data_IF_010597915707
#
_entry.id   IF_010597915707
#
_cell.length_a   1.000
_cell.length_b   1.000
_cell.length_c   1.000
_cell.angle_alpha   90.00
_cell.angle_beta   90.00
_cell.angle_gamma   90.00
#
_symmetry.space_group_name_H-M   'P 1'
#
loop_
_entity.id
_entity.type
_entity.pdbx_description
1 polymer ?
#
# COMPACT_ATOMS: atom_id res chain seq x y z
N UNK A 1 -13.02 -5.90 -12.16
CA UNK A 1 -14.37 -6.39 -11.50
C UNK A 1 -14.43 -7.29 -10.36
N UNK A 2 -14.18 -7.91 -9.92
CA UNK A 2 -13.77 -8.56 -8.60
C UNK A 2 -13.53 -7.56 -7.16
N UNK A 3 -12.67 -6.65 -7.83
CA UNK A 3 -12.62 -5.51 -6.85
C UNK A 3 -13.94 -4.31 -6.46
N UNK A 4 -14.13 -4.20 -7.53
CA UNK A 4 -15.12 -3.01 -7.74
C UNK A 4 -16.74 -4.16 -7.69
N UNK A 5 -16.98 -5.18 -7.30
CA UNK A 5 -17.62 -5.85 -7.20
C UNK A 5 -17.96 -5.82 -5.43
N UNK A 6 -16.82 -6.04 -4.82
CA UNK A 6 -16.39 -6.55 -3.32
C UNK A 6 -16.32 -5.15 -2.39
N UNK A 7 -16.31 -4.33 -3.12
CA UNK A 7 -15.63 -2.85 -2.58
C UNK A 7 -16.51 -1.94 -2.55
N UNK A 8 -17.18 -1.89 -3.69
CA UNK A 8 -18.47 -1.25 -4.64
C UNK A 8 -20.10 -1.92 -4.20
N UNK A 9 -19.99 -2.48 -4.96
CA UNK A 9 -21.42 -3.57 -5.20
C UNK A 9 -21.97 -3.94 -3.64
N UNK A 10 -20.96 -4.72 -3.19
CA UNK A 10 -21.31 -5.33 -1.74
C UNK A 10 -21.57 -4.51 -0.51
N UNK A 11 -20.67 -3.39 -0.59
CA UNK A 11 -20.69 -2.57 0.86
C UNK A 11 -21.75 -1.46 0.41
N UNK A 12 -22.32 -1.26 -0.74
CA UNK A 12 -23.47 -0.22 -1.36
C UNK A 12 -22.44 0.89 -1.25
N UNK A 13 -21.45 1.44 -1.87
CA UNK A 13 -20.74 2.24 -2.07
C UNK A 13 -20.85 2.23 -3.50
N UNK A 14 -20.30 3.66 -4.29
CA UNK A 14 -20.31 3.39 -5.94
C UNK A 14 -19.10 2.37 -6.76
N UNK A 15 -20.03 2.20 -7.82
CA UNK A 15 -19.27 1.26 -8.53
C UNK A 15 -19.47 1.25 -9.79
N UNK A 16 -18.55 0.88 -10.77
CA UNK A 16 -19.23 0.68 -12.43
C UNK A 16 -18.51 1.90 -13.05
N UNK A 17 -17.93 2.95 -12.24
CA UNK A 17 -17.42 4.18 -13.12
C UNK A 17 -18.27 5.32 -12.51
N UNK A 18 -19.35 4.91 -11.68
CA UNK A 18 -19.93 6.37 -10.83
C UNK A 18 -19.09 6.83 -9.40
N UNK A 19 -17.76 6.36 -8.95
CA UNK A 19 -16.93 6.39 -8.16
C UNK A 19 -16.72 8.08 -8.53
N UNK A 20 -17.16 9.03 -7.86
CA UNK A 20 -16.62 10.63 -8.42
C UNK A 20 -15.02 10.64 -8.02
N UNK A 21 -14.52 11.87 -9.26
CA UNK A 21 -13.29 12.25 -9.14
C UNK A 21 -12.90 12.84 -8.84
N UNK A 22 -11.48 12.44 -7.59
CA UNK A 22 -10.74 13.21 -6.72
C UNK A 22 -10.30 14.80 -7.50
N UNK A 23 -10.31 14.81 -9.01
CA UNK A 23 -9.32 15.86 -9.34
C UNK A 23 -10.41 16.75 -9.76
N UNK A 24 -11.38 16.60 -10.61
CA UNK A 24 -12.48 17.05 -11.80
C UNK A 24 -13.94 17.76 -11.17
N UNK A 25 -14.35 16.45 -10.19
CA UNK A 25 -15.75 16.71 -9.59
C UNK A 25 -15.75 16.88 -8.60
N UNK A 26 -15.87 18.05 -7.50
CA UNK A 26 -15.80 18.33 -6.11
C UNK A 26 -17.15 18.29 -5.57
N UNK A 27 -18.43 18.37 -6.59
CA UNK A 27 -19.73 18.86 -6.59
C UNK A 27 -20.06 17.45 -5.36
N UNK A 28 -19.84 16.57 -4.69
CA UNK A 28 -19.94 15.65 -3.79
C UNK A 28 -18.82 14.64 -3.47
N UNK A 29 -18.92 13.96 -2.21
CA UNK A 29 -18.01 12.84 -2.12
C UNK A 29 -17.99 11.92 -3.11
N UNK A 30 -16.61 11.33 -3.03
CA UNK A 30 -16.62 10.00 -4.02
C UNK A 30 -17.04 8.80 -3.76
N UNK A 31 -17.69 8.56 -2.49
CA UNK A 31 -18.45 7.22 -2.41
C UNK A 31 -17.83 6.23 -2.69
N UNK A 32 -16.23 6.06 -2.24
CA UNK A 32 -15.33 4.98 -2.19
C UNK A 32 -15.48 4.00 -1.59
N UNK A 33 -15.67 2.78 -1.96
CA UNK A 33 -16.15 1.54 -1.11
C UNK A 33 -14.73 0.67 -0.50
N UNK A 34 -14.65 0.03 0.25
CA UNK A 34 -13.42 -0.74 0.94
C UNK A 34 -13.74 -1.64 1.73
N UNK A 35 -13.36 -3.00 1.26
CA UNK A 35 -13.19 -4.34 2.07
C UNK A 35 -12.12 -4.98 2.60
N UNK A 36 -12.31 -5.41 3.74
CA UNK A 36 -10.88 -6.38 4.57
C UNK A 36 -11.73 -7.31 4.64
N UNK A 37 -10.67 -8.27 4.41
CA UNK A 37 -10.98 -9.61 4.78
C UNK A 37 -9.29 -10.35 5.91
N UNK A 38 -10.08 -10.53 7.01
CA UNK A 38 -9.01 -11.03 7.97
C UNK A 38 -9.20 -12.21 8.55
N UNK A 39 -8.12 -13.76 7.82
CA UNK A 39 -8.39 -14.78 8.21
C UNK A 39 -7.35 -15.23 9.12
N UNK A 40 -7.44 -15.63 10.16
CA UNK A 40 -7.13 -16.64 10.88
C UNK A 40 -6.71 -18.27 11.17
N UNK A 41 -5.05 -18.03 10.60
CA UNK A 41 -4.51 -19.16 9.95
C UNK A 41 -5.17 -20.75 11.14
N UNK A 42 -4.74 -19.90 12.35
CA UNK A 42 -4.83 -21.11 13.45
C UNK A 42 -5.67 -22.14 13.60
N UNK A 43 -7.22 -21.44 13.07
CA UNK A 43 -8.38 -22.34 12.84
C UNK A 43 -8.45 -23.33 12.19
N UNK A 44 -7.38 -23.81 11.11
CA UNK A 44 -7.15 -24.65 10.23
C UNK A 44 -6.18 -25.65 10.28
N UNK A 45 -5.21 -24.82 10.96
CA UNK A 45 -3.73 -26.05 11.09
C UNK A 45 -2.67 -25.46 12.05
N UNK A 46 -2.24 -25.86 12.96
CA UNK A 46 -1.50 -25.40 13.97
C UNK A 46 -0.57 -24.02 13.37
N UNK A 47 -0.36 -23.32 14.13
CA UNK A 47 0.54 -21.90 14.12
C UNK A 47 1.45 -22.27 13.51
N UNK A 48 2.62 -23.07 14.41
CA UNK A 48 3.57 -23.68 13.94
C UNK A 48 3.91 -24.12 12.80
N UNK A 49 3.09 -24.70 12.16
CA UNK A 49 2.85 -25.47 11.12
C UNK A 49 2.39 -24.91 9.75
N UNK A 50 1.78 -23.52 9.89
CA UNK A 50 1.51 -22.87 9.22
C UNK A 50 2.89 -21.61 8.70
N UNK A 51 3.78 -21.34 9.88
CA UNK A 51 4.93 -20.87 9.66
C UNK A 51 5.87 -21.41 9.42
N UNK A 52 6.06 -22.46 9.25
CA UNK A 52 7.01 -23.86 8.99
C UNK A 52 7.06 -23.78 7.32
N UNK A 53 5.62 -23.94 7.19
CA UNK A 53 5.24 -24.11 5.67
C UNK A 53 5.26 -22.74 4.83
N UNK A 54 4.87 -21.46 5.74
CA UNK A 54 5.87 -19.82 4.72
C UNK A 54 6.90 -19.96 4.44
N UNK A 55 7.87 -20.40 5.75
CA UNK A 55 9.25 -20.38 5.36
C UNK A 55 9.44 -21.49 4.65
N UNK A 56 8.84 -22.38 4.01
CA UNK A 56 9.40 -23.39 3.26
C UNK A 56 8.71 -22.53 1.76
N UNK A 57 7.86 -21.81 1.86
CA UNK A 57 7.30 -21.78 0.66
C UNK A 57 8.12 -20.44 0.26
N UNK A 58 8.34 -19.11 0.97
CA UNK A 58 9.53 -17.76 0.75
C UNK A 58 10.96 -18.85 0.22
N UNK A 59 11.51 -19.42 0.64
CA UNK A 59 12.87 -20.26 0.68
C UNK A 59 12.86 -20.83 -1.18
N UNK A 60 11.31 -21.71 -1.35
CA UNK A 60 11.29 -21.91 -2.89
C UNK A 60 11.21 -21.27 -3.48
N UNK A 61 10.80 -20.15 -3.16
CA UNK A 61 10.51 -19.08 -4.26
C UNK A 61 11.49 -18.17 -4.61
N UNK A 62 12.25 -18.07 -3.39
CA UNK A 62 13.59 -17.16 -3.55
C UNK A 62 15.20 -17.83 -4.37
N UNK A 63 14.85 -19.25 -4.05
CA UNK A 63 15.15 -20.15 -4.59
C UNK A 63 15.80 -20.60 -6.30
N UNK A 64 13.93 -20.47 -6.77
CA UNK A 64 14.03 -20.29 -7.81
C UNK A 64 15.14 -19.82 -8.76
N UNK A 65 14.85 -20.44 -10.49
CA UNK A 65 15.92 -19.49 -11.56
C UNK A 65 15.57 -18.39 -11.46
N UNK A 66 16.63 -17.70 -11.50
CA UNK A 66 16.51 -16.18 -11.87
C UNK A 66 16.68 -15.90 -13.35
N UNK A 67 15.78 -14.62 -13.71
CA UNK A 67 15.40 -14.18 -14.88
C UNK A 67 17.35 -13.81 -15.73
N UNK A 68 17.39 -13.58 -17.19
CA UNK A 68 18.45 -13.23 -17.04
C UNK A 68 19.18 -11.78 -16.38
N UNK A 69 19.77 -11.39 -16.04
CA UNK A 69 19.93 -9.83 -15.51
C UNK A 69 19.75 -9.48 -14.00
N UNK A 70 18.88 -10.86 -13.35
CA UNK A 70 18.89 -10.37 -12.12
C UNK A 70 19.10 -11.46 -11.31
N UNK A 71 20.14 -11.17 -9.78
CA UNK A 71 20.25 -11.49 -8.95
C UNK A 71 19.89 -12.21 -8.11
N UNK A 72 18.99 -11.62 -7.53
CA UNK A 72 17.76 -11.93 -6.67
C UNK A 72 16.37 -11.91 -7.11
N UNK A 73 15.35 -13.44 -6.31
CA UNK A 73 13.80 -13.23 -6.03
C UNK A 73 13.58 -12.60 -4.89
N UNK A 74 12.95 -11.09 -4.72
CA UNK A 74 11.97 -10.93 -3.86
C UNK A 74 10.78 -11.03 -3.70
N UNK A 75 10.60 -11.12 -2.29
CA UNK A 75 8.92 -11.16 -2.03
C UNK A 75 7.65 -9.93 -1.99
N UNK A 76 6.83 -9.99 -2.43
CA UNK A 76 5.88 -8.93 -2.09
C UNK A 76 6.50 -8.32 -0.69
N UNK A 77 6.63 -7.11 -0.61
CA UNK A 77 6.99 -6.44 0.98
C UNK A 77 8.22 -6.24 0.67
N UNK A 78 9.16 -6.92 0.34
CA UNK A 78 10.37 -6.87 0.67
C UNK A 78 11.20 -5.64 0.35
N UNK A 79 10.85 -5.47 -1.08
CA UNK A 79 11.41 -3.95 -1.76
C UNK A 79 11.10 -2.69 -0.83
N UNK A 80 9.74 -3.19 -0.45
CA UNK A 80 9.09 -1.46 0.70
C UNK A 80 9.57 -1.75 2.36
N UNK A 81 10.41 -2.83 2.82
CA UNK A 81 10.54 -2.94 3.84
C UNK A 81 12.57 -2.38 4.14
N UNK A 82 12.95 -2.94 2.96
CA UNK A 82 14.33 -2.25 2.82
C UNK A 82 14.36 -0.73 2.44
N UNK A 83 13.28 -0.16 1.89
CA UNK A 83 12.80 0.85 1.87
C UNK A 83 12.93 1.93 3.05
N UNK A 84 12.14 1.25 3.92
CA UNK A 84 11.59 2.02 4.87
C UNK A 84 12.47 2.17 6.11
N UNK A 85 13.52 1.06 6.30
CA UNK A 85 14.86 0.73 6.61
C UNK A 85 15.84 1.64 6.13
N UNK A 86 15.90 2.10 5.37
CA UNK A 86 17.11 3.48 4.64
C UNK A 86 16.39 4.66 5.64
N UNK A 87 14.94 5.03 4.79
CA UNK A 87 14.30 6.15 5.11
C UNK A 87 14.06 6.51 6.58
N UNK A 88 13.82 5.58 7.39
CA UNK A 88 14.34 5.75 8.82
C UNK A 88 15.12 6.24 9.54
N UNK A 89 16.84 5.53 8.83
CA UNK A 89 17.54 6.14 9.02
C UNK A 89 18.61 7.03 8.31
N UNK A 90 18.20 7.79 7.33
CA UNK A 90 18.41 8.60 6.43
C UNK A 90 17.82 9.79 5.50
N UNK A 91 16.01 9.67 6.35
CA UNK A 91 14.93 10.53 6.42
C UNK A 91 14.80 10.07 4.39
N UNK A 92 13.18 10.94 4.58
CA UNK A 92 12.21 10.49 3.21
C UNK A 92 12.79 11.65 2.27
N UNK A 93 13.19 11.13 1.22
CA UNK A 93 13.70 11.72 -0.05
C UNK A 93 12.17 12.90 -0.37
N UNK A 94 12.32 13.75 -0.25
CA UNK A 94 10.74 14.34 -1.14
C UNK A 94 11.14 15.75 -2.29
N UNK A 95 10.87 15.42 -3.32
CA UNK A 95 10.93 16.24 -4.39
C UNK A 95 10.86 17.85 -4.00
N UNK A 96 11.79 18.95 -4.38
CA UNK A 96 11.36 20.26 -4.28
C UNK A 96 10.31 21.15 -4.58
N UNK A 97 9.35 19.97 -5.70
CA UNK A 97 7.61 20.58 -5.97
C UNK A 97 7.30 20.03 -4.95
N UNK A 98 6.81 19.45 -4.41
CA UNK A 98 6.18 18.67 -3.10
C UNK A 98 6.73 19.12 -1.69
N UNK A 99 7.93 19.82 -1.43
CA UNK A 99 8.15 20.82 -0.44
C UNK A 99 7.54 22.38 -0.82
N UNK A 100 7.44 22.75 -2.02
CA UNK A 100 7.00 23.51 -2.76
C UNK A 100 5.55 24.13 -2.08
N UNK A 101 4.59 22.95 -2.33
CA UNK A 101 3.24 22.76 -2.71
C UNK A 101 2.79 22.79 -0.79
N UNK A 102 4.10 22.26 -0.31
CA UNK A 102 3.63 21.99 1.23
C UNK A 102 3.95 23.32 2.14
N UNK A 103 5.13 24.13 2.21
CA UNK A 103 5.12 25.27 2.01
C UNK A 103 4.01 26.06 2.10
N UNK A 104 3.89 26.18 0.76
CA UNK A 104 2.21 26.91 0.34
C UNK A 104 0.93 26.30 1.15
N UNK A 105 0.68 25.33 2.01
CA UNK A 105 -0.56 24.52 2.66
C UNK A 105 -0.08 25.19 4.17
N UNK A 106 0.66 25.07 4.40
CA UNK A 106 1.25 25.97 5.92
C UNK A 106 1.16 27.47 5.67
N UNK A 107 1.51 27.91 4.92
CA UNK A 107 1.58 29.40 4.60
C UNK A 107 -0.35 29.73 4.95
N UNK A 108 -1.13 29.07 3.68
CA UNK A 108 -2.55 29.27 3.66
C UNK A 108 -3.29 29.11 5.57
N UNK A 109 -2.65 28.00 5.99
CA UNK A 109 -3.20 27.80 7.60
C UNK A 109 -2.63 28.44 8.45
N UNK A 110 -1.65 29.55 8.43
CA UNK A 110 -0.79 30.01 9.63
C UNK A 110 -0.08 29.09 10.12
N UNK A 111 0.41 27.90 9.75
CA UNK A 111 0.88 27.27 10.44
C UNK A 111 2.74 27.26 9.95
N UNK A 112 3.55 27.40 11.30
CA UNK A 112 4.79 27.50 11.34
C UNK A 112 5.49 26.49 10.22
N UNK A 113 6.61 26.98 9.47
CA UNK A 113 7.42 26.33 8.61
C UNK A 113 8.57 25.63 8.96
N UNK A 114 8.22 25.90 10.46
CA UNK A 114 9.52 24.56 11.23
C UNK A 114 9.28 23.61 11.40
N UNK A 115 8.26 23.43 11.04
CA UNK A 115 7.36 21.83 10.83
C UNK A 115 8.46 20.57 9.79
N UNK A 116 8.77 21.84 8.45
CA UNK A 116 9.88 20.73 7.45
C UNK A 116 10.89 20.91 7.35
#
# INVERSE_FOLDING_TARGET
MLMDLLSGVLTGANYAGNVKSLYFDHSEPQNVGHLFIAIRPDLFIPQSEFNDRMDTFVQKTKSSPKAQGFNEILMPGEPEEKIAKIRLKEGIPISFNVISELQAELERYDIDPSYL
#
